data_IF_473182223403
#
_entry.id   IF_473182223403
#
_cell.length_a   1.000
_cell.length_b   1.000
_cell.length_c   1.000
_cell.angle_alpha   90.00
_cell.angle_beta   90.00
_cell.angle_gamma   90.00
#
_symmetry.space_group_name_H-M   'P 1'
#
loop_
_entity.id
_entity.type
_entity.pdbx_description
1 polymer ?
#
# COMPACT_ATOMS: atom_id res chain seq x y z
N UNK A 1 -9.86 21.53 14.86
CA UNK A 1 -8.74 20.93 15.89
C UNK A 1 -7.46 20.93 14.65
N UNK A 2 -6.31 22.26 15.45
CA UNK A 2 -4.74 22.29 14.85
C UNK A 2 -4.05 20.96 14.80
N UNK A 3 -3.51 20.84 13.64
CA UNK A 3 -2.64 19.64 13.66
C UNK A 3 -1.40 19.79 13.75
N UNK A 4 -0.56 19.62 14.65
CA UNK A 4 0.83 19.86 13.93
C UNK A 4 1.42 18.95 13.08
N UNK A 5 2.43 19.86 12.18
CA UNK A 5 3.26 18.93 11.34
C UNK A 5 3.95 17.52 11.84
N UNK A 6 3.59 16.72 11.25
CA UNK A 6 3.90 15.13 11.80
C UNK A 6 2.98 14.19 12.45
N UNK A 7 1.88 14.49 12.54
CA UNK A 7 0.72 13.39 13.08
C UNK A 7 0.21 12.74 11.90
N UNK A 8 0.04 11.74 12.00
CA UNK A 8 -0.75 10.62 11.02
C UNK A 8 -1.62 10.51 11.81
N UNK A 9 -3.03 10.80 10.74
CA UNK A 9 -4.34 10.84 10.92
C UNK A 9 -5.28 9.32 10.40
N UNK A 10 -5.44 8.79 10.95
CA UNK A 10 -6.35 7.69 10.56
C UNK A 10 -7.59 8.12 10.04
N UNK A 11 -8.29 8.32 8.84
CA UNK A 11 -9.32 8.06 8.49
C UNK A 11 -10.31 6.98 9.26
N UNK A 12 -11.12 7.60 9.60
CA UNK A 12 -11.98 6.78 10.60
C UNK A 12 -13.64 7.06 10.11
N UNK A 13 -14.25 5.76 9.73
CA UNK A 13 -15.63 5.60 9.33
C UNK A 13 -16.36 5.87 10.91
N UNK A 14 -16.93 7.01 10.77
CA UNK A 14 -17.49 7.40 12.23
C UNK A 14 -19.11 7.78 11.82
N UNK A 15 -19.93 7.37 10.57
CA UNK A 15 -21.13 7.34 10.54
C UNK A 15 -22.38 6.69 11.03
N UNK A 16 -22.68 7.02 12.17
CA UNK A 16 -23.66 6.13 12.97
C UNK A 16 -23.58 5.78 14.06
N UNK A 17 -24.70 5.59 14.76
CA UNK A 17 -24.96 4.78 15.81
C UNK A 17 -24.69 3.15 15.79
N UNK A 18 -24.79 2.79 14.53
CA UNK A 18 -24.70 1.69 14.07
C UNK A 18 -23.50 0.89 13.81
N UNK A 19 -22.67 -0.07 14.62
CA UNK A 19 -21.12 -0.63 14.06
C UNK A 19 -21.32 -1.45 12.91
N UNK A 20 -19.97 -1.86 12.49
CA UNK A 20 -18.42 -1.65 12.85
C UNK A 20 -17.93 -0.04 12.96
N UNK A 21 -17.70 0.71 14.04
CA UNK A 21 -16.41 1.37 13.64
C UNK A 21 -15.05 1.37 13.30
N UNK A 22 -14.56 1.55 11.97
CA UNK A 22 -12.62 1.27 11.94
C UNK A 22 -12.33 2.75 11.56
N UNK A 23 -11.18 2.33 11.96
CA UNK A 23 -10.29 3.41 11.15
C UNK A 23 -9.43 3.07 10.33
N UNK A 24 -9.23 3.15 8.75
CA UNK A 24 -8.76 2.90 8.10
C UNK A 24 -7.01 3.47 8.36
N UNK A 25 -5.70 2.78 8.57
CA UNK A 25 -4.92 2.86 8.66
C UNK A 25 -3.92 3.84 7.46
N UNK A 26 -2.73 5.02 8.13
CA UNK A 26 -2.66 5.37 6.71
C UNK A 26 -1.03 4.62 6.25
N UNK A 27 -1.38 4.90 5.29
CA UNK A 27 -0.01 3.15 4.33
C UNK A 27 1.43 4.99 4.22
N UNK A 28 2.21 4.35 4.67
CA UNK A 28 3.75 4.79 4.76
C UNK A 28 4.67 3.87 3.67
N UNK A 29 4.23 4.89 2.47
CA UNK A 29 4.83 4.14 0.99
C UNK A 29 6.25 4.52 0.87
N UNK A 30 7.36 3.93 0.59
CA UNK A 30 8.49 3.67 -0.14
C UNK A 30 8.88 3.03 -1.20
N UNK A 31 9.82 3.48 -1.99
CA UNK A 31 10.23 2.93 -3.43
C UNK A 31 11.91 2.89 -3.60
N UNK A 32 11.82 1.29 -3.63
CA UNK A 32 13.34 1.68 -4.03
C UNK A 32 13.91 0.95 -5.39
N UNK A 33 12.67 1.20 -6.57
CA UNK A 33 12.47 0.64 -7.82
C UNK A 33 12.80 2.29 -8.40
N UNK A 34 13.44 2.84 -9.24
CA UNK A 34 13.45 3.57 -9.87
C UNK A 34 12.49 4.15 -11.00
N UNK A 35 11.90 5.09 -11.10
CA UNK A 35 11.00 5.29 -11.57
C UNK A 35 9.88 4.88 -11.33
N UNK A 36 9.69 4.47 -10.27
CA UNK A 36 8.14 3.66 -9.92
C UNK A 36 8.15 4.43 -8.40
N UNK A 37 6.84 4.75 -8.22
CA UNK A 37 6.06 5.20 -7.34
C UNK A 37 5.03 4.57 -6.64
N UNK A 38 4.63 4.04 -5.51
CA UNK A 38 2.98 3.66 -5.31
C UNK A 38 2.04 5.39 -4.95
N UNK A 39 1.30 5.08 -6.01
CA UNK A 39 0.39 6.66 -6.36
C UNK A 39 -1.30 6.26 -5.36
N UNK A 40 -1.17 5.05 -5.27
CA UNK A 40 -2.40 4.72 -3.72
C UNK A 40 -2.07 3.34 -3.13
N UNK A 41 -2.40 3.10 -1.83
CA UNK A 41 -3.04 1.98 -1.28
C UNK A 41 -4.65 1.95 -0.46
N UNK A 42 -5.21 0.77 -0.78
CA UNK A 42 -6.46 1.33 -0.15
C UNK A 42 -6.82 -0.48 0.38
N UNK A 43 -7.69 -0.79 1.15
CA UNK A 43 -8.09 -2.35 1.50
C UNK A 43 -9.09 -2.34 0.78
N UNK A 44 -9.07 -3.51 0.10
CA UNK A 44 -10.33 -4.14 -0.75
C UNK A 44 -11.37 -4.89 0.39
N UNK A 45 -10.67 -5.29 1.18
CA UNK A 45 -11.48 -6.12 2.63
C UNK A 45 -10.26 -6.26 3.51
N UNK A 46 -10.59 -6.83 4.30
CA UNK A 46 -9.78 -6.76 5.74
C UNK A 46 -8.46 -7.55 5.89
N UNK A 47 -8.48 -8.28 5.10
CA UNK A 47 -6.80 -8.71 4.74
C UNK A 47 -6.39 -8.78 3.19
N UNK A 48 -6.69 -8.11 2.50
CA UNK A 48 -6.08 -7.86 1.28
C UNK A 48 -6.16 -5.91 1.04
N UNK A 49 -5.01 -5.57 0.51
CA UNK A 49 -4.29 -4.57 -0.43
C UNK A 49 -4.34 -4.11 -1.38
N UNK A 50 -4.80 -3.19 -2.00
CA UNK A 50 -4.66 -2.91 -3.55
C UNK A 50 -3.91 -1.75 -3.42
N UNK A 51 -2.71 -2.16 -4.65
CA UNK A 51 -1.55 -0.97 -4.20
C UNK A 51 -1.86 -0.77 -5.95
N UNK A 52 -1.70 0.39 -6.19
CA UNK A 52 -1.58 1.33 -7.51
C UNK A 52 -0.31 1.56 -7.46
N UNK A 53 0.66 1.15 -8.85
CA UNK A 53 1.32 1.43 -8.71
C UNK A 53 1.51 2.61 -10.09
N UNK A 54 2.78 3.47 -10.23
CA UNK A 54 2.62 4.36 -11.17
C UNK A 54 4.41 4.72 -11.62
N UNK A 55 4.30 4.60 -12.73
CA UNK A 55 5.72 4.99 -13.57
C UNK A 55 5.91 6.66 -13.43
N UNK A 56 7.30 6.69 -13.18
CA UNK A 56 7.64 8.53 -13.03
C UNK A 56 8.23 8.64 -14.36
N UNK A 57 8.65 7.92 -14.98
CA UNK A 57 10.21 7.82 -15.52
C UNK A 57 9.56 8.85 -17.00
N UNK A 58 10.61 9.94 -17.06
CA UNK A 58 10.97 10.86 -18.48
C UNK A 58 11.24 10.23 -19.60
N UNK A 59 10.46 9.13 -19.97
CA UNK A 59 10.38 8.61 -21.31
C UNK A 59 9.26 7.29 -21.63
N UNK A 60 8.62 7.49 -21.44
CA UNK A 60 7.89 5.96 -21.19
C UNK A 60 8.50 5.07 -21.64
N UNK A 61 9.62 4.45 -21.43
CA UNK A 61 9.88 3.36 -21.80
C UNK A 61 9.49 2.00 -20.78
N UNK A 62 8.59 2.11 -20.03
CA UNK A 62 8.03 1.17 -19.18
C UNK A 62 8.78 0.46 -18.01
N UNK A 63 8.49 -0.07 -17.63
CA UNK A 63 8.94 -1.01 -16.45
C UNK A 63 9.33 -2.20 -16.70
N UNK A 64 10.37 -2.17 -16.98
CA UNK A 64 10.97 -3.96 -17.40
C UNK A 64 11.79 -4.78 -16.32
N UNK A 65 11.01 -4.31 -15.19
CA UNK A 65 11.65 -5.07 -14.45
C UNK A 65 10.77 -5.55 -13.35
N UNK A 66 10.82 -7.24 -12.79
CA UNK A 66 9.66 -7.48 -11.41
C UNK A 66 10.29 -6.82 -10.11
N UNK A 67 8.61 -6.48 -9.93
CA UNK A 67 9.04 -6.12 -8.36
C UNK A 67 8.22 -6.66 -7.52
N UNK A 68 8.80 -6.76 -6.63
CA UNK A 68 8.31 -7.47 -5.04
C UNK A 68 7.50 -5.92 -4.46
N UNK A 69 6.16 -5.83 -4.15
CA UNK A 69 5.37 -4.94 -3.07
C UNK A 69 5.35 -5.65 -1.72
N UNK A 70 5.85 -5.38 -0.87
CA UNK A 70 5.98 -5.80 0.38
C UNK A 70 5.17 -4.86 1.51
N UNK A 71 4.23 -5.62 2.40
CA UNK A 71 3.82 -4.73 3.11
C UNK A 71 3.34 -5.15 4.48
N UNK A 72 3.59 -4.56 5.57
CA UNK A 72 3.91 -5.02 6.89
C UNK A 72 3.25 -3.75 7.85
N UNK A 73 2.39 -4.52 9.00
CA UNK A 73 2.47 -3.53 10.39
C UNK A 73 2.23 -5.11 10.86
N UNK A 74 3.07 -4.79 12.37
CA UNK A 74 2.99 -5.25 13.69
C UNK A 74 2.65 -7.40 12.97
N UNK A 75 1.64 -8.01 13.43
CA UNK A 75 1.45 -9.23 13.00
C UNK A 75 0.70 -9.31 11.74
N UNK A 76 0.31 -8.85 10.52
CA UNK A 76 -0.27 -8.95 9.42
C UNK A 76 0.78 -8.30 8.57
N UNK A 77 1.61 -9.18 7.88
CA UNK A 77 3.05 -8.62 6.25
C UNK A 77 2.24 -9.54 5.49
N UNK A 78 2.34 -9.16 4.28
CA UNK A 78 1.87 -9.11 2.61
C UNK A 78 3.22 -9.33 1.64
N UNK A 79 3.25 -10.02 0.89
CA UNK A 79 4.03 -9.56 -0.47
C UNK A 79 2.97 -10.71 -2.39
N UNK A 80 3.29 -8.96 -2.82
CA UNK A 80 2.82 -8.87 -4.15
C UNK A 80 3.93 -9.03 -5.08
N UNK A 81 3.45 -9.93 -6.28
CA UNK A 81 4.68 -9.58 -7.83
C UNK A 81 4.09 -8.85 -8.66
N UNK A 82 4.75 -8.03 -9.21
CA UNK A 82 4.24 -7.12 -10.36
C UNK A 82 5.19 -7.27 -11.62
N UNK A 83 4.88 -8.34 -12.40
CA UNK A 83 5.63 -8.44 -13.38
C UNK A 83 6.21 -7.68 -14.05
N UNK A 84 7.62 -7.71 -15.12
CA UNK A 84 8.24 -6.71 -16.36
C UNK A 84 7.12 -6.35 -17.47
N UNK A 85 6.89 -5.30 -17.99
CA UNK A 85 6.78 -5.02 -19.10
C UNK A 85 5.22 -3.58 -18.98
N UNK A 86 5.17 -3.48 -17.65
CA UNK A 86 3.62 -2.55 -17.80
C UNK A 86 4.31 -1.05 -17.85
N UNK A 87 3.72 -0.01 -18.21
CA UNK A 87 3.83 1.38 -18.31
C UNK A 87 2.85 1.80 -18.36
N UNK A 88 2.47 3.35 -17.19
CA UNK A 88 2.04 4.51 -16.80
C UNK A 88 1.43 3.63 -15.44
N UNK A 89 0.38 2.69 -15.33
CA UNK A 89 0.08 2.73 -13.65
C UNK A 89 -0.31 1.18 -14.22
N UNK A 90 -0.34 0.14 -13.19
CA UNK A 90 -0.50 -1.10 -12.72
C UNK A 90 -0.94 -0.53 -11.64
N UNK A 91 -1.93 -2.24 -11.36
CA UNK A 91 -2.70 -1.99 -10.13
C UNK A 91 -2.49 -4.04 -9.35
N UNK A 92 -2.05 -4.39 -7.73
CA UNK A 92 -2.05 -5.25 -7.72
C UNK A 92 -2.59 -5.54 -6.16
N UNK A 93 -3.70 -7.03 -6.11
CA UNK A 93 -3.66 -6.92 -4.93
C UNK A 93 -2.74 -7.50 -3.76
N UNK A 94 -2.81 -7.53 -3.39
CA UNK A 94 -1.73 -7.41 -1.95
C UNK A 94 -2.48 -8.47 -0.68
N UNK A 95 -2.52 -10.34 -0.58
CA UNK A 95 -2.99 -10.38 0.60
C UNK A 95 -2.24 -10.22 1.41
N UNK A 96 -2.81 -9.75 2.99
CA UNK A 96 -2.07 -9.89 4.05
C UNK A 96 -2.14 -11.03 5.29
N UNK A 97 -1.16 -11.62 5.41
CA UNK A 97 -1.30 -13.09 6.37
C UNK A 97 -0.54 -12.20 8.04
N UNK A 98 -1.46 -13.09 8.80
CA UNK A 98 -1.09 -12.86 10.56
C UNK A 98 -2.74 -12.89 11.16
N UNK A 99 -2.18 -12.66 12.35
CA UNK A 99 -3.48 -12.52 13.30
C UNK A 99 -3.63 -10.92 13.50
N UNK A 100 -5.18 -10.83 13.39
CA UNK A 100 -6.06 -9.48 13.18
C UNK A 100 -6.12 -9.30 11.81
N UNK A 101 -6.62 -8.16 11.57
CA UNK A 101 -7.07 -7.83 10.75
C UNK A 101 -6.46 -5.65 9.79
N UNK A 102 -6.34 -5.68 9.09
CA UNK A 102 -6.02 -4.14 8.54
C UNK A 102 -6.10 -3.38 9.74
N UNK A 103 -7.41 -2.82 9.88
CA UNK A 103 -8.36 -1.95 10.84
C UNK A 103 -7.59 -1.92 12.40
N UNK A 104 -6.74 -3.31 12.30
CA UNK A 104 -6.47 -3.14 13.90
C UNK A 104 -5.08 -2.14 13.93
N UNK A 105 -4.25 -1.59 13.11
CA UNK A 105 -3.08 -0.92 12.70
C UNK A 105 -3.31 0.23 12.63
N UNK A 106 -2.67 1.60 13.22
CA UNK A 106 -2.34 2.59 13.16
C UNK A 106 -2.44 3.05 11.53
N UNK A 107 -1.24 2.65 11.67
CA UNK A 107 -0.22 3.20 10.17
C UNK A 107 0.27 1.68 9.81
N UNK A 108 0.48 1.17 8.71
CA UNK A 108 0.93 0.15 7.30
C UNK A 108 2.03 0.57 6.23
N UNK A 109 2.95 0.02 6.22
CA UNK A 109 4.35 0.25 5.43
C UNK A 109 4.08 -0.44 4.51
N UNK A 110 4.13 0.14 3.06
CA UNK A 110 4.46 -0.54 1.82
C UNK A 110 5.62 -0.31 1.60
N UNK A 111 6.74 -1.07 1.08
CA UNK A 111 7.78 -0.86 0.15
C UNK A 111 7.18 -1.57 -0.89
N UNK A 112 8.03 -0.91 -2.00
CA UNK A 112 8.64 -2.10 -3.65
C UNK A 112 10.11 -2.32 -3.53
N UNK A 113 10.18 -3.37 -3.92
CA UNK A 113 11.67 -3.53 -4.26
C UNK A 113 11.93 -4.29 -5.23
N UNK A 114 13.12 -4.28 -6.32
CA UNK A 114 13.32 -4.88 -7.11
C UNK A 114 13.74 -6.12 -7.31
N UNK A 115 13.43 -7.16 -8.02
CA UNK A 115 13.38 -8.80 -7.53
C UNK A 115 14.89 -8.62 -8.60
N UNK A 116 15.56 -9.04 -8.02
CA UNK A 116 16.99 -9.38 -8.58
C UNK A 116 17.00 -10.82 -8.63
N UNK A 117 17.37 -11.52 -9.86
CA UNK A 117 17.15 -12.99 -10.43
C UNK A 117 18.63 -13.32 -10.51
#
# INVERSE_FOLDING_TARGET
VFYGPGTVHQQCQMDGDMPPRYCEPYYKAMSSVVGVRISNVEPVNEKTLQVTLREIGIGGNGVNENISVSIGAGDLVGTGIVNSGWSGTTIIDVPVKGMGHIYNHKSMHVHIFPITG
#
